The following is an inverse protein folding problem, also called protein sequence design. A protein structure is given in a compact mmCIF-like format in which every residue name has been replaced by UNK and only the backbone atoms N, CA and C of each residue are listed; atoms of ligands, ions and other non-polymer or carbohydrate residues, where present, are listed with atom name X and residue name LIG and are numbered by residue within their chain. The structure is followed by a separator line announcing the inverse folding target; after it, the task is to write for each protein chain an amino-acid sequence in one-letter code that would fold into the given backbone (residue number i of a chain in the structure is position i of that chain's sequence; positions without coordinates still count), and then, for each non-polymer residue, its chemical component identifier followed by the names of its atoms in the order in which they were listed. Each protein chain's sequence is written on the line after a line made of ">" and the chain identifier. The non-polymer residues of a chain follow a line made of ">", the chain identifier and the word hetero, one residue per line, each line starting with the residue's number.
data_IF_237892916755
#
_entry.id   IF_237892916755
#
_cell.length_a   1.000
_cell.length_b   1.000
_cell.length_c   1.000
_cell.angle_alpha   90.00
_cell.angle_beta   90.00
_cell.angle_gamma   90.00
#
_symmetry.space_group_name_H-M   'P 1'
#
loop_
_entity.id
_entity.type
_entity.pdbx_description
1 polymer ?
#
# COMPACT_ATOMS: atom_id res chain seq x y z
N UNK A 1 23.45 7.17 -22.34
CA UNK A 1 22.24 7.58 -22.79
C UNK A 1 21.40 5.93 -22.62
N UNK A 2 21.53 5.49 -23.90
CA UNK A 2 20.39 4.23 -24.12
C UNK A 2 20.39 3.23 -22.90
N UNK A 3 21.66 2.91 -21.98
CA UNK A 3 20.85 2.23 -20.74
C UNK A 3 20.17 2.84 -19.77
N UNK A 4 20.13 4.26 -19.64
CA UNK A 4 18.90 4.85 -18.74
C UNK A 4 17.97 4.94 -18.92
N UNK A 5 17.12 5.09 -20.29
CA UNK A 5 15.94 4.68 -21.41
C UNK A 5 15.51 3.43 -21.21
N UNK A 6 16.60 2.40 -20.94
CA UNK A 6 15.57 1.35 -21.06
C UNK A 6 16.10 0.69 -19.28
N UNK A 7 16.44 1.64 -18.36
CA UNK A 7 16.35 1.51 -17.27
C UNK A 7 14.59 2.10 -17.10
N UNK A 8 15.03 3.41 -17.67
CA UNK A 8 13.25 4.38 -17.04
C UNK A 8 12.52 3.56 -17.87
N UNK A 9 12.68 2.74 -18.45
CA UNK A 9 11.56 2.10 -19.25
C UNK A 9 10.85 0.72 -18.55
N UNK A 10 12.07 -0.26 -18.15
CA UNK A 10 11.57 -0.85 -17.09
C UNK A 10 10.85 -0.72 -16.00
N UNK A 11 11.23 0.47 -15.09
CA UNK A 11 10.83 0.68 -13.99
C UNK A 11 9.22 1.32 -14.30
N UNK A 12 9.34 2.06 -15.88
CA UNK A 12 7.79 2.72 -15.90
C UNK A 12 6.88 1.52 -16.06
N UNK A 13 7.14 0.30 -17.21
CA UNK A 13 6.41 -1.06 -17.07
C UNK A 13 6.28 -1.59 -15.88
N UNK A 14 7.01 -1.92 -14.71
CA UNK A 14 6.73 -2.34 -13.82
C UNK A 14 5.85 -1.14 -13.10
N UNK A 15 6.11 -0.44 -12.49
CA UNK A 15 4.93 0.77 -11.97
C UNK A 15 3.83 0.70 -12.67
N UNK A 16 3.70 1.08 -13.73
CA UNK A 16 2.45 1.08 -15.16
C UNK A 16 1.70 0.16 -14.87
N UNK A 17 2.31 -1.34 -15.22
CA UNK A 17 1.58 -2.84 -15.33
C UNK A 17 1.72 -3.22 -14.39
N UNK A 18 2.95 -4.15 -13.49
CA UNK A 18 2.75 -5.28 -13.07
C UNK A 18 2.07 -4.47 -11.77
N UNK A 19 2.73 -3.71 -10.88
CA UNK A 19 2.17 -3.42 -9.29
C UNK A 19 0.60 -3.17 -9.47
N UNK A 20 -0.10 -2.72 -10.34
CA UNK A 20 -1.38 -2.53 -10.65
C UNK A 20 -2.20 -3.42 -10.67
N UNK A 21 -1.45 -4.79 -11.37
CA UNK A 21 -2.00 -6.14 -11.55
C UNK A 21 -1.63 -6.86 -10.53
N UNK A 22 -0.82 -6.53 -9.94
CA UNK A 22 -0.37 -7.15 -8.33
C UNK A 22 -1.69 -6.80 -7.74
N UNK A 23 -1.46 -5.33 -7.47
CA UNK A 23 -2.88 -5.29 -6.71
C UNK A 23 -4.52 -5.56 -7.20
N UNK A 24 -4.50 -5.92 -7.79
CA UNK A 24 -5.70 -6.29 -8.48
C UNK A 24 -5.78 -7.98 -8.43
N UNK A 25 -4.63 -8.64 -7.93
CA UNK A 25 -4.83 -10.18 -6.92
C UNK A 25 -5.64 -10.20 -5.87
N UNK A 26 -6.32 -11.82 -6.17
CA UNK A 26 -7.48 -11.84 -5.38
C UNK A 26 -7.13 -11.84 -3.81
N UNK A 27 -6.07 -12.06 -3.55
CA UNK A 27 -5.18 -11.86 -1.95
C UNK A 27 -5.41 -10.42 -1.72
N UNK A 28 -5.00 -9.75 -2.17
CA UNK A 28 -5.32 -8.27 -1.74
C UNK A 28 -6.82 -7.72 -1.84
N UNK A 29 -7.41 -8.38 -2.87
CA UNK A 29 -9.20 -8.34 -2.50
C UNK A 29 -9.67 -8.40 -1.24
N UNK A 30 -9.72 -9.72 -1.57
CA UNK A 30 -9.97 -10.55 -0.10
C UNK A 30 -9.55 -9.56 1.67
N UNK A 31 -8.20 -9.19 1.40
CA UNK A 31 -7.49 -8.72 2.46
C UNK A 31 -8.29 -7.13 2.86
N UNK A 32 -8.54 -6.59 1.74
CA UNK A 32 -9.40 -4.99 1.40
C UNK A 32 -10.93 -5.20 1.76
N UNK A 33 -11.17 -6.71 1.28
CA UNK A 33 -12.71 -6.30 1.59
C UNK A 33 -13.20 -7.09 3.23
N UNK A 34 -12.26 -7.92 4.14
CA UNK A 34 -12.42 -8.22 5.46
C UNK A 34 -12.05 -6.88 6.15
N UNK A 35 -11.29 -5.90 5.98
CA UNK A 35 -10.88 -4.68 6.76
C UNK A 35 -11.96 -3.86 6.34
N UNK A 36 -12.34 -3.61 5.33
CA UNK A 36 -13.90 -3.09 5.26
C UNK A 36 -15.00 -3.74 5.52
N UNK A 37 -15.05 -4.50 6.10
CA UNK A 37 -16.35 -5.02 6.58
C UNK A 37 -16.27 -4.77 8.28
N UNK A 38 -15.02 -4.72 8.42
CA UNK A 38 -14.40 -4.48 10.04
C UNK A 38 -13.79 -2.42 9.98
N UNK A 39 -14.39 -2.36 9.58
CA UNK A 39 -14.65 -0.32 9.14
C UNK A 39 -13.25 -0.08 9.72
N UNK A 40 -12.08 -0.87 9.09
CA UNK A 40 -11.19 -0.61 9.52
C UNK A 40 -10.45 0.15 7.93
N UNK A 41 -9.76 1.52 8.39
CA UNK A 41 -9.29 2.11 7.38
C UNK A 41 -7.68 1.43 7.23
N UNK A 42 -7.59 0.71 5.91
CA UNK A 42 -6.07 0.29 5.75
C UNK A 42 -4.78 0.93 5.98
N UNK A 43 -5.19 2.22 5.09
CA UNK A 43 -4.04 3.59 5.71
C UNK A 43 -3.41 4.00 7.01
N UNK A 44 -4.83 3.97 8.10
CA UNK A 44 -4.59 4.15 8.95
C UNK A 44 -3.67 3.13 9.87
N UNK A 45 -3.17 1.56 9.47
CA UNK A 45 -2.48 1.09 9.43
C UNK A 45 -0.91 1.18 9.70
N UNK A 46 -0.64 2.24 9.20
CA UNK A 46 0.63 2.80 8.35
C UNK A 46 0.97 4.00 9.08
N UNK A 47 -0.34 5.06 9.66
CA UNK A 47 0.03 6.28 9.86
C UNK A 47 0.42 6.25 11.61
N UNK A 48 1.48 6.45 12.31
CA UNK A 48 1.81 6.35 13.83
C UNK A 48 1.19 7.69 13.63
N UNK A 49 1.60 8.52 13.56
CA UNK A 49 0.82 10.49 13.87
C UNK A 49 -0.56 10.26 14.16
N UNK A 50 -1.49 9.23 13.92
CA UNK A 50 -2.63 9.48 14.12
C UNK A 50 -2.90 9.93 16.00
N UNK A 51 -3.81 11.02 16.30
CA UNK A 51 -3.95 11.94 17.83
C UNK A 51 -4.43 10.14 18.97
N UNK A 52 -5.42 9.55 17.83
CA UNK A 52 -5.24 8.21 18.90
C UNK A 52 -4.11 7.46 19.15
N UNK A 53 -2.89 7.27 18.65
CA UNK A 53 -1.87 6.65 18.70
C UNK A 53 -0.97 7.41 20.39
N UNK A 54 -0.58 8.58 20.23
CA UNK A 54 -0.76 9.27 21.49
C UNK A 54 -1.21 8.82 22.99
N UNK A 55 -2.22 8.22 22.70
CA UNK A 55 -2.98 7.63 23.63
C UNK A 55 -2.10 6.32 24.12
N UNK A 56 -2.57 5.33 23.09
CA UNK A 56 -1.91 4.11 23.30
C UNK A 56 -0.45 3.86 23.76
N UNK A 57 0.69 4.98 23.25
CA UNK A 57 1.95 4.49 23.69
C UNK A 57 2.18 5.69 25.41
N UNK A 58 1.22 6.57 25.36
CA UNK A 58 1.33 7.37 26.59
C UNK A 58 0.76 6.48 27.68
N UNK A 59 -0.01 5.18 27.38
CA UNK A 59 -0.43 4.48 28.35
C UNK A 59 0.51 3.24 29.01
N UNK A 60 1.64 2.79 28.53
CA UNK A 60 2.60 2.07 28.91
C UNK A 60 3.56 3.21 29.31
#
# INVERSE_FOLDING_TARGET
>A
MKRFLIVAACVAIVWGVVLPRLAKTNTVRERNAWLKEKQIDPAAMFYTELPLMDRVLAGR
#
